data_IF_346133392079
#
_entry.id   IF_346133392079
#
_cell.length_a   1.000
_cell.length_b   1.000
_cell.length_c   1.000
_cell.angle_alpha   90.00
_cell.angle_beta   90.00
_cell.angle_gamma   90.00
#
_symmetry.space_group_name_H-M   'P 1'
#
loop_
_entity.id
_entity.type
_entity.pdbx_description
1 polymer ?
#
# COMPACT_ATOMS: atom_id res chain seq x y z
N UNK A 1 -10.09 62.14 -28.56
CA UNK A 1 -10.75 60.81 -28.90
C UNK A 1 -9.33 59.95 -28.95
N UNK A 2 -8.59 59.98 -27.83
CA UNK A 2 -7.27 59.39 -27.95
C UNK A 2 -6.78 58.62 -26.43
N UNK A 3 -8.09 58.67 -26.01
CA UNK A 3 -6.84 58.01 -24.10
C UNK A 3 -7.77 56.53 -23.77
N UNK A 4 -8.78 56.25 -24.53
CA UNK A 4 -9.38 54.85 -24.13
C UNK A 4 -8.41 53.32 -24.30
N UNK A 5 -7.39 53.45 -25.08
CA UNK A 5 -6.74 52.58 -25.56
C UNK A 5 -5.19 52.22 -24.95
N UNK A 6 -4.82 52.57 -23.84
CA UNK A 6 -4.05 52.63 -23.37
C UNK A 6 -3.95 51.86 -21.87
N UNK A 7 -5.45 52.16 -21.36
CA UNK A 7 -5.84 51.44 -20.07
C UNK A 7 -6.30 50.18 -20.27
N UNK A 8 -6.89 49.30 -21.24
CA UNK A 8 -6.82 48.07 -22.19
C UNK A 8 -5.94 47.83 -21.88
N UNK A 9 -4.51 47.97 -21.85
CA UNK A 9 -3.40 47.28 -22.68
C UNK A 9 -2.52 46.57 -20.94
N UNK A 10 -2.70 47.73 -19.89
CA UNK A 10 -2.44 47.54 -18.63
C UNK A 10 -3.42 46.42 -17.97
N UNK A 11 -4.89 46.04 -17.95
CA UNK A 11 -5.48 45.13 -17.00
C UNK A 11 -5.60 43.45 -18.02
N UNK A 12 -4.67 43.75 -19.01
CA UNK A 12 -4.61 42.19 -19.48
C UNK A 12 -3.41 41.50 -19.58
N UNK A 13 -1.32 42.42 -18.85
CA UNK A 13 -0.67 41.63 -18.48
C UNK A 13 -0.37 41.00 -17.48
N UNK A 14 -1.79 41.16 -15.87
CA UNK A 14 -1.52 40.47 -15.02
C UNK A 14 -2.42 38.90 -15.18
N UNK A 15 -3.55 38.95 -15.86
CA UNK A 15 -4.08 37.53 -16.38
C UNK A 15 -2.92 36.77 -16.89
N UNK A 16 -2.39 37.03 -17.71
CA UNK A 16 -1.37 35.93 -18.45
C UNK A 16 -0.11 35.62 -17.52
N UNK A 17 0.31 36.53 -16.73
CA UNK A 17 1.17 36.51 -15.56
C UNK A 17 0.99 35.32 -14.10
N UNK A 18 -0.72 35.94 -14.27
CA UNK A 18 -1.35 34.78 -13.35
C UNK A 18 -1.43 33.44 -13.86
N UNK A 19 -1.55 33.15 -15.22
CA UNK A 19 -2.29 31.76 -15.62
C UNK A 19 -0.68 31.11 -15.88
N UNK A 20 0.31 31.98 -16.47
CA UNK A 20 1.69 31.45 -16.33
C UNK A 20 2.27 31.07 -15.07
N UNK A 21 1.98 31.95 -13.83
CA UNK A 21 2.63 31.10 -12.63
C UNK A 21 1.86 30.39 -12.16
N UNK A 22 0.52 30.20 -11.99
CA UNK A 22 -0.18 29.23 -12.01
C UNK A 22 0.43 27.91 -12.47
N UNK A 23 0.31 27.81 -13.69
CA UNK A 23 0.64 26.94 -14.70
C UNK A 23 2.25 26.20 -13.96
N UNK A 24 3.10 27.00 -14.15
CA UNK A 24 4.30 26.69 -13.51
C UNK A 24 4.12 26.09 -12.00
N UNK A 25 3.38 26.97 -10.88
CA UNK A 25 3.54 26.29 -9.92
C UNK A 25 2.83 24.69 -9.77
N UNK A 26 1.64 24.40 -10.56
CA UNK A 26 1.42 23.33 -10.75
C UNK A 26 2.27 21.89 -11.76
N UNK A 27 3.03 22.47 -12.58
CA UNK A 27 3.94 21.44 -13.02
C UNK A 27 5.34 21.22 -11.76
N UNK A 28 5.72 21.86 -10.70
CA UNK A 28 6.41 21.37 -9.80
C UNK A 28 5.16 20.66 -8.84
N UNK A 29 4.39 21.13 -8.41
CA UNK A 29 3.49 20.33 -7.46
C UNK A 29 3.25 18.79 -8.09
N UNK A 30 3.08 18.56 -9.18
CA UNK A 30 3.44 17.63 -9.88
C UNK A 30 3.96 17.11 -10.06
N UNK A 31 5.39 17.25 -10.10
CA UNK A 31 6.92 16.61 -10.23
C UNK A 31 7.25 16.07 -8.73
N UNK A 32 6.76 17.41 -7.62
CA UNK A 32 6.61 17.25 -5.86
C UNK A 32 6.35 15.70 -5.42
N UNK A 33 4.84 15.88 -6.20
CA UNK A 33 4.05 14.36 -5.50
C UNK A 33 4.45 13.41 -6.65
N UNK A 34 5.25 13.23 -7.63
CA UNK A 34 5.82 12.03 -8.19
C UNK A 34 6.94 11.80 -7.40
N UNK A 35 7.62 12.73 -7.19
CA UNK A 35 8.79 12.03 -5.91
C UNK A 35 8.24 12.12 -4.61
N UNK A 36 7.45 12.26 -4.11
CA UNK A 36 6.67 11.48 -3.08
C UNK A 36 6.75 9.97 -3.32
N UNK A 37 5.80 9.81 -4.16
CA UNK A 37 5.48 8.72 -4.76
C UNK A 37 6.37 7.64 -4.72
N UNK A 38 7.58 7.95 -5.67
CA UNK A 38 8.69 7.22 -5.84
C UNK A 38 9.50 7.31 -4.26
N UNK A 39 9.49 8.34 -3.41
CA UNK A 39 10.30 7.63 -2.31
C UNK A 39 9.55 7.30 -1.65
N UNK A 40 8.20 7.04 -1.25
CA UNK A 40 7.05 5.75 -0.81
C UNK A 40 7.35 4.92 -1.32
N UNK A 41 7.65 4.67 -2.46
CA UNK A 41 7.95 3.23 -3.42
C UNK A 41 9.39 2.51 -2.75
N UNK A 42 10.18 3.66 -2.83
CA UNK A 42 11.47 3.20 -2.60
C UNK A 42 11.67 2.60 -0.89
N UNK A 43 10.94 3.72 -0.33
CA UNK A 43 11.18 3.32 1.31
C UNK A 43 10.32 2.08 2.04
N UNK A 44 8.88 1.48 1.08
CA UNK A 44 8.17 0.88 1.31
C UNK A 44 8.93 -0.69 1.01
N UNK A 45 10.00 -0.18 -0.59
CA UNK A 45 10.71 -1.58 -0.67
C UNK A 45 11.90 -1.98 0.40
N UNK A 46 12.34 -0.96 0.74
CA UNK A 46 13.38 -0.81 1.94
C UNK A 46 12.53 -1.69 3.12
N UNK A 47 11.48 -1.25 3.83
CA UNK A 47 10.88 -2.17 5.09
C UNK A 47 10.57 -3.04 4.61
N UNK A 48 9.58 -3.06 3.05
CA UNK A 48 9.48 -4.94 2.57
C UNK A 48 10.82 -5.82 3.14
N UNK A 49 12.02 -5.32 2.45
CA UNK A 49 13.70 -5.95 2.48
C UNK A 49 14.05 -5.98 4.46
N UNK A 50 13.85 -4.97 4.68
CA UNK A 50 15.33 -4.93 6.29
C UNK A 50 14.52 -5.33 7.53
N UNK A 51 13.19 -5.22 7.21
CA UNK A 51 11.61 -6.18 8.52
C UNK A 51 12.36 -7.56 7.79
N UNK A 52 12.79 -8.54 8.95
CA UNK A 52 12.86 -10.11 8.48
C UNK A 52 11.51 -10.44 8.23
N UNK A 53 11.06 -11.72 7.26
CA UNK A 53 10.24 -12.52 7.60
C UNK A 53 9.31 -12.51 8.66
N UNK A 54 8.01 -12.62 8.36
CA UNK A 54 6.99 -13.16 9.79
C UNK A 54 7.56 -11.64 10.98
N UNK A 55 8.27 -10.52 10.68
CA UNK A 55 8.13 -9.45 12.11
C UNK A 55 7.34 -8.98 11.82
N UNK A 56 6.11 -8.49 10.85
CA UNK A 56 5.27 -7.80 11.07
C UNK A 56 4.48 -8.07 11.32
N UNK A 57 3.80 -7.43 12.08
CA UNK A 57 2.00 -7.68 13.01
C UNK A 57 1.24 -8.37 12.07
N UNK A 58 1.12 -10.20 12.63
CA UNK A 58 0.07 -11.01 12.31
C UNK A 58 0.11 -11.16 10.02
N UNK A 59 1.70 -11.04 10.12
CA UNK A 59 2.07 -11.31 8.99
C UNK A 59 1.90 -12.71 8.28
N UNK A 60 2.03 -14.19 8.94
CA UNK A 60 2.12 -15.23 8.72
C UNK A 60 0.91 -15.66 8.08
N UNK A 61 -0.33 -15.18 8.94
CA UNK A 61 -1.69 -15.59 9.01
C UNK A 61 -1.98 -14.89 7.47
N UNK A 62 -1.97 -13.58 7.60
CA UNK A 62 -2.40 -13.56 5.83
C UNK A 62 -1.77 -13.56 5.13
N UNK A 63 -0.29 -13.59 4.55
CA UNK A 63 0.34 -14.72 4.04
C UNK A 63 -0.33 -15.95 3.27
N UNK A 64 -0.47 -16.60 5.06
CA UNK A 64 -1.35 -18.08 4.70
C UNK A 64 -2.71 -17.84 3.84
N UNK A 65 -3.33 -17.00 4.19
CA UNK A 65 -4.80 -16.64 3.26
C UNK A 65 -4.35 -16.77 1.85
N UNK A 66 -3.09 -15.27 2.11
CA UNK A 66 -3.47 -14.91 0.25
C UNK A 66 -2.43 -16.49 -0.43
N UNK A 67 -1.60 -17.15 0.18
CA UNK A 67 -1.24 -18.70 -0.17
C UNK A 67 -2.21 -19.70 -0.28
N UNK A 68 -3.19 -19.67 0.70
CA UNK A 68 -4.13 -20.66 0.02
C UNK A 68 -5.17 -20.97 -0.87
N UNK A 69 -5.49 -19.40 -1.24
CA UNK A 69 -6.01 -19.06 -2.35
C UNK A 69 -5.15 -19.26 -3.57
N UNK A 70 -3.91 -18.78 -3.41
CA UNK A 70 -3.03 -19.04 -4.91
C UNK A 70 -2.66 -20.65 -4.98
N UNK A 71 -2.65 -21.54 -3.88
CA UNK A 71 -2.30 -23.07 -4.39
C UNK A 71 -4.00 -23.54 -4.74
N UNK A 72 -5.23 -23.31 -4.15
CA UNK A 72 -6.62 -24.08 -4.16
C UNK A 72 -7.03 -23.25 -5.12
N UNK A 73 -7.09 -22.05 -5.94
CA UNK A 73 -7.58 -21.33 -6.65
C UNK A 73 -9.45 -20.98 -6.04
N UNK A 74 -9.34 -21.04 -5.16
CA UNK A 74 -10.65 -21.01 -4.36
C UNK A 74 -10.53 -20.10 -3.14
N UNK A 75 -11.57 -19.50 -2.16
CA UNK A 75 -11.78 -19.12 -1.12
C UNK A 75 -11.54 -19.82 -0.17
N UNK A 76 -10.60 -19.43 1.09
CA UNK A 76 -10.60 -20.85 1.90
C UNK A 76 -11.86 -19.88 3.11
N UNK A 77 -12.14 -21.30 3.55
CA UNK A 77 -13.54 -21.20 4.51
C UNK A 77 -12.31 -21.34 6.09
N UNK A 78 -12.97 -21.03 7.32
CA UNK A 78 -12.12 -20.88 8.50
C UNK A 78 -11.92 -22.43 8.86
N UNK A 79 -11.91 -23.58 8.22
CA UNK A 79 -11.92 -24.51 8.58
C UNK A 79 -10.55 -25.22 7.34
N UNK A 80 -10.43 -24.54 6.37
CA UNK A 80 -9.60 -24.80 5.58
C UNK A 80 -8.21 -24.41 5.73
N UNK A 81 -7.76 -25.83 5.73
CA UNK A 81 -6.15 -25.99 6.47
C UNK A 81 -5.43 -26.79 5.59
N UNK A 82 -4.06 -26.13 4.97
CA UNK A 82 -3.29 -26.90 4.28
C UNK A 82 -1.75 -27.54 5.18
N UNK A 83 -1.94 -27.92 6.14
CA UNK A 83 -0.89 -28.48 6.90
C UNK A 83 1.07 -28.10 6.45
N UNK A 84 0.77 -28.60 4.81
CA UNK A 84 2.29 -28.64 4.69
C UNK A 84 2.95 -27.10 4.19
N UNK A 85 1.69 -26.10 4.04
CA UNK A 85 2.25 -24.83 3.91
C UNK A 85 2.34 -24.25 5.39
N UNK A 86 1.59 -25.17 6.05
CA UNK A 86 1.83 -23.84 7.99
C UNK A 86 3.09 -23.98 8.50
N UNK A 87 3.62 -25.57 7.95
CA UNK A 87 5.10 -26.00 8.64
C UNK A 87 5.89 -25.11 7.59
N UNK A 88 5.88 -24.66 6.08
CA UNK A 88 6.78 -24.49 5.61
C UNK A 88 6.95 -22.76 6.02
N UNK A 89 6.20 -22.46 6.22
CA UNK A 89 5.56 -20.71 7.00
C UNK A 89 6.09 -20.98 8.57
N UNK A 90 5.82 -21.96 9.32
CA UNK A 90 6.17 -22.12 10.90
C UNK A 90 7.99 -22.62 10.69
N UNK A 91 8.77 -23.37 9.80
CA UNK A 91 9.94 -23.39 10.03
C UNK A 91 10.68 -22.30 9.40
N UNK A 92 10.16 -21.50 8.60
CA UNK A 92 10.67 -19.99 7.98
C UNK A 92 10.75 -19.15 9.01
N UNK A 93 9.63 -19.07 9.96
CA UNK A 93 9.57 -18.25 11.10
C UNK A 93 10.63 -18.73 12.00
N UNK A 94 11.09 -19.76 12.44
CA UNK A 94 12.37 -20.32 13.60
C UNK A 94 13.32 -20.06 12.63
N UNK A 95 13.68 -20.08 11.55
CA UNK A 95 14.73 -19.38 10.92
C UNK A 95 15.36 -18.01 10.95
N UNK A 96 14.02 -17.26 11.50
CA UNK A 96 14.07 -15.70 11.22
C UNK A 96 13.99 -14.85 12.55
N UNK A 97 13.15 -15.75 13.56
CA UNK A 97 12.74 -15.20 15.10
C UNK A 97 13.22 -16.03 15.88
N UNK A 98 13.95 -15.83 17.08
CA UNK A 98 13.84 -16.82 18.45
C UNK A 98 12.31 -16.57 18.97
N UNK A 99 11.34 -16.48 18.69
CA UNK A 99 10.54 -16.48 18.90
C UNK A 99 9.33 -17.14 18.37
N UNK A 100 9.92 -17.90 16.91
CA UNK A 100 9.00 -18.94 15.91
C UNK A 100 8.56 -19.71 16.91
N UNK A 101 7.66 -20.60 16.21
CA UNK A 101 6.57 -21.92 16.83
C UNK A 101 7.37 -22.99 17.51
N UNK A 102 8.44 -23.18 17.18
CA UNK A 102 9.98 -24.02 17.46
C UNK A 102 9.52 -25.34 17.17
N UNK A 103 8.89 -25.27 15.74
CA UNK A 103 8.55 -26.90 14.93
C UNK A 103 9.90 -27.46 14.77
N UNK A 104 9.66 -29.03 15.09
CA UNK A 104 10.51 -30.47 14.68
C UNK A 104 10.10 -30.07 13.16
N UNK A 105 9.81 -31.70 13.18
CA UNK A 105 9.41 -32.65 11.98
C UNK A 105 8.24 -32.89 12.08
N UNK A 106 7.66 -32.78 11.11
CA UNK A 106 6.18 -32.82 10.68
C UNK A 106 5.48 -33.97 11.60
N UNK A 107 4.42 -34.36 11.98
CA UNK A 107 4.10 -35.11 13.02
C UNK A 107 2.34 -35.20 13.03
N UNK A 108 1.59 -35.91 11.89
CA UNK A 108 0.21 -35.55 12.47
C UNK A 108 -0.44 -35.42 13.38
N UNK A 109 0.10 -36.27 13.99
CA UNK A 109 -0.56 -36.57 15.67
C UNK A 109 -0.31 -35.30 16.63
N UNK A 110 0.37 -34.19 15.82
CA UNK A 110 0.61 -33.32 16.54
C UNK A 110 -0.66 -32.07 16.54
N UNK A 111 -0.76 -30.92 16.83
CA UNK A 111 -1.46 -29.83 16.65
C UNK A 111 -0.67 -29.48 15.77
N UNK A 112 -1.36 -28.31 14.43
CA UNK A 112 -0.35 -27.38 13.54
C UNK A 112 0.12 -26.40 14.12
N UNK A 113 1.45 -26.06 14.16
CA UNK A 113 2.02 -25.06 14.38
C UNK A 113 1.48 -23.76 14.78
N UNK A 114 1.41 -22.98 16.10
CA UNK A 114 0.64 -21.47 16.35
C UNK A 114 1.63 -20.22 15.26
N UNK A 115 0.94 -20.07 14.30
CA UNK A 115 2.00 -18.88 13.67
C UNK A 115 0.85 -17.80 13.94
N UNK A 116 -0.23 -17.57 15.00
CA UNK A 116 -0.87 -16.50 15.05
C UNK A 116 -2.99 -17.09 14.34
N UNK A 117 -3.56 -15.74 14.93
CA UNK A 117 -4.65 -16.00 14.56
C UNK A 117 -5.24 -15.70 13.30
N UNK A 118 -6.14 -17.02 13.03
CA UNK A 118 -6.44 -16.71 11.81
C UNK A 118 -6.81 -15.80 10.70
N UNK A 119 -6.66 -15.57 10.01
CA UNK A 119 -7.06 -14.08 8.63
C UNK A 119 -8.10 -14.64 8.02
N UNK A 120 -8.46 -15.97 7.69
CA UNK A 120 -9.73 -16.62 6.82
C UNK A 120 -10.93 -16.08 6.74
N UNK A 121 -11.18 -15.52 7.70
CA UNK A 121 -12.65 -14.56 8.59
C UNK A 121 -12.66 -13.37 7.62
N UNK A 122 -11.59 -12.62 7.29
CA UNK A 122 -11.64 -11.07 6.92
C UNK A 122 -12.32 -11.07 5.46
N UNK A 123 -12.33 -9.79 4.96
CA UNK A 123 -13.06 -9.77 3.55
C UNK A 123 -11.45 -9.76 2.78
N UNK A 124 -12.38 -10.79 1.29
CA UNK A 124 -10.94 -11.28 0.69
C UNK A 124 -10.22 -10.99 -0.04
N UNK A 125 -10.63 -9.61 -0.62
CA UNK A 125 -10.10 -8.33 -1.51
C UNK A 125 -8.85 -8.18 -1.92
N UNK A 126 -8.39 -7.86 -0.54
CA UNK A 126 -6.71 -7.97 -0.56
C UNK A 126 -5.86 -9.45 -1.10
N UNK A 127 -6.47 -10.46 -0.29
CA UNK A 127 -5.76 -11.79 -0.53
C UNK A 127 -6.13 -12.07 -1.67
N UNK A 128 -7.34 -11.66 -2.78
CA UNK A 128 -7.19 -12.18 -3.80
C UNK A 128 -6.25 -11.37 -4.52
N UNK A 129 -6.05 -10.36 -4.59
CA UNK A 129 -4.92 -9.48 -5.51
C UNK A 129 -3.60 -10.08 -5.10
N UNK A 130 -3.02 -10.29 -3.49
CA UNK A 130 -1.66 -11.06 -2.85
C UNK A 130 -1.63 -12.56 -3.54
N UNK A 131 -2.90 -12.81 -3.96
CA UNK A 131 -2.72 -14.19 -4.12
C UNK A 131 -1.85 -14.58 -5.56
N UNK A 132 -2.51 -12.99 -6.49
CA UNK A 132 -1.29 -13.03 -8.19
C UNK A 132 -0.20 -13.14 -8.23
N UNK A 133 0.44 -12.50 -7.49
CA UNK A 133 2.16 -12.06 -7.60
C UNK A 133 2.42 -13.36 -6.32
N UNK A 134 1.61 -14.32 -5.72
CA UNK A 134 2.33 -15.34 -4.89
C UNK A 134 2.07 -16.59 -5.84
N UNK A 135 1.11 -16.65 -6.50
CA UNK A 135 0.49 -17.58 -7.39
C UNK A 135 1.80 -17.26 -8.67
N UNK A 136 2.29 -16.56 -8.67
CA UNK A 136 3.76 -16.49 -9.82
C UNK A 136 4.80 -17.13 -8.65
N UNK A 137 5.08 -17.28 -8.14
CA UNK A 137 6.40 -17.74 -7.26
C UNK A 137 6.01 -19.05 -6.18
N UNK A 138 5.06 -20.16 -6.66
CA UNK A 138 4.89 -21.01 -6.03
C UNK A 138 5.98 -22.36 -6.01
N UNK A 139 6.41 -22.10 -7.11
CA UNK A 139 7.76 -22.96 -7.32
C UNK A 139 9.02 -22.27 -6.22
N UNK A 140 9.02 -21.44 -6.16
CA UNK A 140 9.84 -20.66 -4.81
C UNK A 140 9.73 -21.00 -3.41
N UNK A 141 11.02 -20.31 -2.67
CA UNK A 141 10.39 -20.92 -1.02
C UNK A 141 9.37 -19.69 -0.80
N UNK A 142 8.53 -19.94 0.90
CA UNK A 142 7.52 -19.02 1.51
C UNK A 142 8.02 -17.64 1.61
N UNK A 143 9.56 -17.65 1.74
CA UNK A 143 9.87 -16.27 1.93
C UNK A 143 10.08 -15.47 0.78
N UNK A 144 10.21 -16.21 -0.65
CA UNK A 144 10.23 -15.55 -1.92
C UNK A 144 8.88 -15.29 -2.27
N UNK A 145 7.43 -15.79 -1.98
CA UNK A 145 6.32 -15.55 -2.24
C UNK A 145 5.90 -14.40 -0.87
N UNK A 146 6.35 -14.25 0.47
CA UNK A 146 5.82 -13.33 0.99
C UNK A 146 6.59 -12.14 0.38
N UNK A 147 7.79 -11.95 -0.32
CA UNK A 147 8.33 -10.59 -0.52
C UNK A 147 7.54 -10.77 -2.14
N UNK A 148 6.97 -11.39 -2.51
CA UNK A 148 6.03 -10.69 -3.57
C UNK A 148 4.69 -10.24 -3.10
N UNK A 149 4.11 -11.34 -2.05
CA UNK A 149 2.74 -10.26 -1.47
C UNK A 149 3.15 -8.91 -0.90
N UNK A 150 4.69 -8.76 -0.34
CA UNK A 150 5.46 -7.18 -0.03
C UNK A 150 5.35 -6.40 -0.95
N UNK A 151 5.75 -6.30 -1.91
CA UNK A 151 6.13 -5.87 -2.90
C UNK A 151 4.74 -5.47 -3.86
N UNK A 152 3.23 -6.10 -3.53
CA UNK A 152 1.92 -5.58 -3.68
C UNK A 152 1.57 -4.92 -2.91
N UNK A 153 1.73 -4.95 -1.54
CA UNK A 153 1.30 -4.00 -0.29
C UNK A 153 2.28 -2.53 -0.47
N UNK A 154 3.29 -2.64 -1.32
CA UNK A 154 3.94 -0.89 -1.47
C UNK A 154 3.27 -1.04 -2.59
N UNK A 155 2.93 -1.50 -3.67
CA UNK A 155 2.60 -0.62 -4.82
C UNK A 155 0.94 -0.38 -4.70
N UNK A 156 -0.34 -0.82 -3.10
CA UNK A 156 -1.19 -0.07 -2.71
C UNK A 156 -1.00 0.90 -2.00
N UNK A 157 0.78 0.81 -1.25
CA UNK A 157 0.64 1.91 -0.26
C UNK A 157 0.75 3.43 -1.61
N UNK A 158 1.73 2.93 -2.47
CA UNK A 158 2.09 4.41 -3.42
C UNK A 158 -0.04 4.76 -4.47
N UNK A 159 0.18 3.41 -4.28
CA UNK A 159 -1.18 4.31 -5.19
C UNK A 159 -2.68 4.64 -3.75
N UNK A 160 -2.61 4.63 -2.69
CA UNK A 160 -3.17 5.33 -1.80
C UNK A 160 -2.35 7.06 -1.75
N UNK A 161 -1.22 7.16 -1.95
CA UNK A 161 -0.90 8.32 -1.56
C UNK A 161 -1.07 9.57 -3.18
N UNK A 162 -1.22 8.37 -4.03
CA UNK A 162 -1.87 8.94 -5.49
C UNK A 162 -3.27 9.17 -5.60
N UNK A 163 -3.52 8.59 -4.33
CA UNK A 163 -5.45 9.18 -4.82
C UNK A 163 -5.92 10.20 -3.55
N UNK A 164 -4.64 9.93 -2.96
CA UNK A 164 -4.70 11.31 -1.68
C UNK A 164 -4.26 12.59 -2.30
N UNK A 165 -3.48 12.68 -3.16
CA UNK A 165 -3.46 13.86 -4.12
C UNK A 165 -3.88 14.24 -4.66
N UNK A 166 -5.13 13.29 -5.72
CA UNK A 166 -6.06 13.27 -6.00
C UNK A 166 -6.87 13.88 -5.39
N UNK A 167 -7.44 13.46 -4.38
CA UNK A 167 -8.37 13.90 -3.10
C UNK A 167 -8.33 15.28 -3.00
N UNK A 168 -6.66 15.61 -2.40
CA UNK A 168 -6.50 16.69 -1.70
C UNK A 168 -6.69 17.84 -2.65
N UNK A 169 -6.19 17.73 -3.98
CA UNK A 169 -6.78 18.65 -5.17
C UNK A 169 -8.12 19.24 -5.33
N UNK A 170 -9.14 18.13 -4.92
CA UNK A 170 -10.34 18.25 -5.04
C UNK A 170 -10.80 19.46 -4.04
N UNK A 171 -10.26 19.03 -3.05
CA UNK A 171 -10.78 19.00 -1.64
C UNK A 171 -10.27 20.51 -0.81
N UNK A 172 -8.91 20.82 -1.86
CA UNK A 172 -8.37 22.08 -1.18
C UNK A 172 -7.70 22.74 -2.50
N UNK A 173 -8.26 23.18 -3.67
CA UNK A 173 -7.88 23.90 -4.86
C UNK A 173 -6.93 25.21 -4.67
N UNK A 174 -7.42 25.84 -3.68
CA UNK A 174 -6.50 27.16 -3.82
C UNK A 174 -5.46 27.41 -1.95
N UNK A 175 -5.17 25.55 -2.09
CA UNK A 175 -4.14 26.00 -0.84
C UNK A 175 -2.78 24.55 -1.31
N UNK A 176 -1.96 24.91 -2.12
CA UNK A 176 -1.33 23.84 -2.79
C UNK A 176 0.20 23.51 -1.80
N UNK A 177 -0.04 24.57 -1.05
CA UNK A 177 1.23 24.18 0.39
C UNK A 177 0.86 23.01 1.21
N UNK A 178 -0.30 23.33 1.43
CA UNK A 178 -1.46 22.71 2.10
C UNK A 178 -1.57 21.08 1.75
N UNK A 179 -1.91 20.94 0.19
CA UNK A 179 -2.26 19.42 0.34
C UNK A 179 -0.53 18.92 0.20
N UNK A 180 0.54 19.44 -0.26
CA UNK A 180 1.68 19.10 -0.09
C UNK A 180 2.13 18.61 1.50
N UNK A 181 2.10 19.41 2.41
CA UNK A 181 2.11 19.49 3.97
C UNK A 181 1.43 17.76 3.99
N UNK A 182 0.35 17.44 4.01
CA UNK A 182 -0.89 16.45 3.97
C UNK A 182 0.00 15.32 3.37
N UNK A 183 0.72 15.63 2.31
CA UNK A 183 0.77 14.28 1.48
C UNK A 183 2.59 13.96 1.96
N UNK A 184 2.92 14.84 1.94
CA UNK A 184 4.70 14.57 2.78
C UNK A 184 4.76 13.80 4.56
N UNK A 185 3.03 14.57 4.90
CA UNK A 185 3.35 13.59 6.17
C UNK A 185 2.36 11.96 6.16
N UNK A 186 1.82 11.95 5.08
CA UNK A 186 1.66 10.43 4.59
C UNK A 186 2.72 9.95 4.12
N UNK A 187 3.60 10.42 3.30
CA UNK A 187 4.92 9.51 2.63
C UNK A 187 6.21 9.61 3.97
N UNK A 188 5.95 10.57 4.66
CA UNK A 188 7.21 10.85 5.25
C UNK A 188 7.32 9.86 6.83
N UNK A 189 5.87 9.66 7.50
CA UNK A 189 6.01 8.72 8.82
C UNK A 189 6.20 7.51 8.71
N UNK A 190 6.74 7.21 9.74
CA UNK A 190 7.68 5.94 9.69
C UNK A 190 7.01 4.73 9.89
N UNK A 191 5.71 4.84 10.72
CA UNK A 191 5.02 3.93 11.36
C UNK A 191 4.37 3.35 10.19
N UNK A 192 3.56 4.29 9.80
CA UNK A 192 2.80 3.72 8.10
C UNK A 192 3.70 3.44 7.19
N UNK A 193 4.69 3.68 6.99
CA UNK A 193 5.69 3.00 5.85
C UNK A 193 5.99 2.01 6.37
N UNK A 194 6.23 1.10 7.66
CA UNK A 194 6.51 0.09 7.95
C UNK A 194 5.59 -1.11 7.93
N UNK A 195 4.45 -0.39 8.82
CA UNK A 195 2.58 -1.27 8.84
C UNK A 195 2.41 -1.25 6.92
N UNK A 196 2.26 -0.49 6.64
CA UNK A 196 1.74 -0.98 5.02
C UNK A 196 2.57 -1.63 3.98
N UNK A 197 3.66 -1.48 4.15
CA UNK A 197 4.99 -2.30 3.61
C UNK A 197 4.77 -4.36 4.17
N UNK A 198 3.65 -4.49 4.86
CA UNK A 198 3.81 -6.04 5.46
C UNK A 198 2.45 -6.42 4.57
N UNK A 199 2.53 -8.02 3.91
CA UNK A 199 1.25 -8.28 3.66
C UNK A 199 0.61 -8.86 5.06
N UNK A 200 -0.65 -7.63 4.65
CA UNK A 200 -1.16 -7.52 5.52
C UNK A 200 -2.91 -6.59 4.50
N UNK A 201 -3.76 -6.86 4.93
CA UNK A 201 -4.98 -6.16 4.28
C UNK A 201 -5.33 -4.58 4.59
N UNK A 202 -4.54 -4.35 6.17
CA UNK A 202 -4.31 -2.85 6.50
C UNK A 202 -4.39 -1.58 5.10
N UNK A 203 -3.40 -2.10 4.05
CA UNK A 203 -3.12 -1.26 2.83
C UNK A 203 -3.94 -0.70 2.34
N UNK A 204 -4.59 -2.09 1.98
CA UNK A 204 -5.72 -1.85 1.06
C UNK A 204 -7.27 -1.46 1.44
N UNK A 205 -7.26 -1.14 3.08
CA UNK A 205 -8.22 -0.36 4.04
C UNK A 205 -7.47 1.43 3.50
N UNK A 206 -6.52 1.34 3.86
CA UNK A 206 -5.72 2.83 3.27
C UNK A 206 -6.21 3.02 2.01
N UNK A 207 -6.17 2.23 1.15
CA UNK A 207 -6.79 2.68 -0.47
C UNK A 207 -8.22 2.95 -0.61
N UNK A 208 -8.81 2.08 0.21
CA UNK A 208 -10.27 1.83 -0.33
C UNK A 208 -11.15 2.97 0.42
N UNK A 209 -10.44 3.60 1.79
CA UNK A 209 -10.90 4.87 2.60
C UNK A 209 -10.45 6.25 1.68
N UNK A 210 -9.59 6.49 1.43
CA UNK A 210 -9.10 7.36 0.06
C UNK A 210 -9.73 7.90 -0.74
N UNK A 211 -10.08 6.22 -1.32
CA UNK A 211 -11.07 6.10 -2.47
C UNK A 211 -12.40 6.76 -2.38
N UNK A 212 -13.01 6.27 -1.36
CA UNK A 212 -14.43 6.48 -0.91
C UNK A 212 -14.78 7.93 -0.80
N UNK A 213 -13.53 8.93 0.14
CA UNK A 213 -13.86 9.69 0.07
C UNK A 213 -13.08 10.61 -0.91
N UNK A 214 -12.65 10.32 -1.88
CA UNK A 214 -12.24 10.91 -3.42
C UNK A 214 -13.77 10.60 -4.10
N UNK A 215 -14.43 9.65 -3.98
CA UNK A 215 -15.99 9.40 -5.02
C UNK A 215 -16.63 10.11 -4.01
N UNK A 216 -17.17 10.48 -2.57
CA UNK A 216 -17.83 11.54 -2.06
C UNK A 216 -17.72 12.81 -2.13
N UNK A 217 -16.63 13.47 -2.66
CA UNK A 217 -15.92 14.34 -2.82
C UNK A 217 -16.23 14.98 -4.81
N UNK A 218 -16.20 13.47 -5.26
CA UNK A 218 -16.53 14.03 -6.78
C UNK A 218 -17.93 14.14 -6.77
N UNK A 219 -19.07 13.46 -5.74
CA UNK A 219 -20.41 13.04 -5.78
C UNK A 219 -20.73 14.56 -5.41
N UNK A 220 -20.33 15.18 -4.39
CA UNK A 220 -20.84 16.66 -3.84
C UNK A 220 -20.48 17.85 -4.54
N UNK A 221 -19.48 17.66 -5.78
CA UNK A 221 -19.45 18.55 -6.59
C UNK A 221 -20.40 19.12 -7.54
#
# INVERSE_FOLDING_TARGET
MARGLTERRALARPAAARAHAQGRAWSVERKLVLALCVLVLVRGLLYAVVVPPWEHYDEPTHFEYAALIARNGSLPTLETSDPTLRYEIARSMDSFSTWGPGVGEYNPRRPLPNIGVSQTGHQPLYYLLAALPVRLALDSSVEVQLYAARALSVLLMVLALALAATLLRLALPEAPALRLVVLSMMALTPSYGALMSAASNDVLTSVAGVALLLIGALVLR
#
